data_IF_369808373759
#
_entry.id   IF_369808373759
#
_cell.length_a   1.000
_cell.length_b   1.000
_cell.length_c   1.000
_cell.angle_alpha   90.00
_cell.angle_beta   90.00
_cell.angle_gamma   90.00
#
_symmetry.space_group_name_H-M   'P 1'
#
loop_
_entity.id
_entity.type
_entity.pdbx_description
1 polymer ?
#
# COMPACT_ATOMS: atom_id res chain seq x y z
N UNK A 1 17.95 7.80 -6.83
CA UNK A 1 18.73 9.04 -6.36
C UNK A 1 19.28 8.91 -5.09
N UNK A 2 20.70 8.12 -5.18
CA UNK A 2 21.77 7.43 -4.69
C UNK A 2 23.09 8.93 -4.58
N UNK A 3 22.82 9.59 -4.08
CA UNK A 3 23.91 10.25 -4.20
C UNK A 3 24.72 10.59 -2.47
N UNK A 4 25.47 9.41 -1.89
CA UNK A 4 26.16 9.89 -0.80
C UNK A 4 27.26 9.31 -1.13
N UNK A 5 27.84 9.59 -1.93
CA UNK A 5 29.23 9.44 -2.02
C UNK A 5 29.94 10.93 -2.31
N UNK A 6 29.80 11.91 -0.97
CA UNK A 6 31.08 12.87 -1.36
C UNK A 6 31.18 13.14 0.03
N UNK A 7 31.88 12.61 0.79
CA UNK A 7 33.00 12.86 1.88
C UNK A 7 34.11 12.13 1.69
N UNK A 8 35.25 13.22 1.52
CA UNK A 8 36.72 11.94 1.96
C UNK A 8 36.84 12.04 2.76
N UNK A 9 36.33 10.99 3.62
CA UNK A 9 36.56 10.66 5.04
C UNK A 9 38.55 10.53 4.42
N UNK A 10 39.19 10.81 5.83
CA UNK A 10 40.45 10.77 5.34
C UNK A 10 41.03 9.58 6.22
N UNK A 11 40.86 8.22 5.50
CA UNK A 11 40.54 6.99 5.65
C UNK A 11 42.03 6.28 6.61
N UNK A 12 43.16 7.32 6.50
CA UNK A 12 44.06 6.51 6.44
C UNK A 12 44.57 7.09 8.57
N UNK A 13 43.82 7.69 9.00
CA UNK A 13 43.85 8.13 10.53
C UNK A 13 42.71 7.27 11.41
N UNK A 14 41.31 7.41 10.98
CA UNK A 14 40.59 6.99 11.49
C UNK A 14 40.75 5.86 11.96
N UNK A 15 41.34 4.69 11.18
CA UNK A 15 41.22 3.10 11.01
C UNK A 15 41.68 1.80 12.33
N UNK A 16 42.18 2.93 13.15
CA UNK A 16 43.04 2.54 14.68
C UNK A 16 41.84 2.40 15.50
N UNK A 17 40.95 3.06 15.36
CA UNK A 17 39.77 3.05 16.47
C UNK A 17 38.92 2.97 16.56
N UNK A 18 38.24 2.37 15.12
CA UNK A 18 36.95 2.24 14.63
C UNK A 18 36.47 0.69 14.58
N UNK A 19 36.51 -0.18 15.74
CA UNK A 19 36.03 -1.49 15.73
C UNK A 19 35.20 -1.70 14.39
N UNK A 20 35.90 -2.34 13.45
CA UNK A 20 35.46 -3.06 11.98
C UNK A 20 33.86 -3.76 12.85
N UNK A 21 33.87 -4.87 13.84
CA UNK A 21 33.07 -5.47 13.70
C UNK A 21 31.42 -4.94 14.00
N UNK A 22 31.70 -3.47 15.18
CA UNK A 22 30.72 -2.75 15.06
C UNK A 22 30.29 -1.88 13.87
N UNK A 23 31.05 -1.74 13.18
CA UNK A 23 30.98 -0.75 12.21
C UNK A 23 29.85 -1.75 11.10
N UNK A 24 30.55 -3.11 11.01
CA UNK A 24 29.51 -3.97 10.15
C UNK A 24 28.17 -4.29 10.46
N UNK A 25 27.93 -4.41 11.94
CA UNK A 25 27.08 -4.82 12.55
C UNK A 25 25.82 -3.26 12.64
N UNK A 26 26.10 -2.03 12.80
CA UNK A 26 25.21 -0.68 12.24
C UNK A 26 25.11 -0.99 11.19
N UNK A 27 25.80 -1.01 9.64
CA UNK A 27 25.48 -1.14 8.76
C UNK A 27 24.48 -2.34 8.05
N UNK A 28 24.61 -3.37 8.75
CA UNK A 28 23.41 -4.15 8.91
C UNK A 28 22.34 -3.99 9.15
N UNK A 29 22.09 -3.59 10.77
CA UNK A 29 20.71 -2.79 11.64
C UNK A 29 20.08 -1.86 10.34
N UNK A 30 21.19 -1.27 10.19
CA UNK A 30 20.21 0.09 9.25
C UNK A 30 19.81 -0.34 8.06
N UNK A 31 19.97 -1.69 6.98
CA UNK A 31 19.72 -2.10 5.87
C UNK A 31 17.95 -2.51 6.66
N UNK A 32 17.94 -2.92 7.29
CA UNK A 32 16.89 -3.74 7.84
C UNK A 32 15.99 -2.83 8.14
N UNK A 33 15.68 -0.95 8.22
CA UNK A 33 15.04 -0.41 8.44
C UNK A 33 14.49 0.47 6.79
N UNK A 34 15.31 -0.11 6.17
CA UNK A 34 14.64 0.12 4.82
C UNK A 34 13.56 -0.84 4.22
N UNK A 35 12.67 -0.93 4.86
CA UNK A 35 11.44 -1.43 4.20
C UNK A 35 10.74 -0.33 3.75
N UNK A 36 10.89 -1.09 2.35
CA UNK A 36 10.48 0.09 1.37
C UNK A 36 8.97 0.51 1.83
N UNK A 37 8.86 1.70 1.88
CA UNK A 37 7.94 2.14 3.03
C UNK A 37 6.99 2.49 1.77
N UNK A 38 5.72 1.01 1.95
CA UNK A 38 4.77 1.61 1.28
C UNK A 38 4.11 2.83 1.68
N UNK A 39 4.48 3.98 0.25
CA UNK A 39 4.12 5.47 0.72
C UNK A 39 2.58 5.59 1.72
N UNK A 40 2.99 6.45 2.73
CA UNK A 40 1.23 6.16 3.67
C UNK A 40 0.31 7.15 2.49
N UNK A 41 -0.63 6.95 1.77
CA UNK A 41 -1.22 7.65 0.89
C UNK A 41 -2.16 7.92 1.58
N UNK A 42 -2.73 7.52 3.21
CA UNK A 42 -3.49 8.04 3.57
C UNK A 42 -3.22 9.76 4.11
N UNK A 43 -1.61 9.72 4.29
CA UNK A 43 -1.33 10.58 4.89
C UNK A 43 -0.90 12.54 3.52
N UNK A 44 -1.33 11.99 2.51
CA UNK A 44 -1.17 12.62 1.47
C UNK A 44 -2.60 13.30 1.31
N UNK A 45 -2.13 14.66 0.84
CA UNK A 45 -2.91 15.98 0.20
C UNK A 45 -3.19 15.13 -0.36
N UNK A 46 -4.68 15.72 -1.33
CA UNK A 46 -4.99 15.52 -2.88
C UNK A 46 -4.16 16.06 -4.27
N UNK A 47 -3.46 16.96 -3.50
CA UNK A 47 -2.63 17.96 -4.50
C UNK A 47 -1.51 16.92 -4.63
N UNK A 48 -0.89 16.28 -3.54
CA UNK A 48 0.12 15.27 -3.30
C UNK A 48 -0.03 14.07 -4.52
N UNK A 49 -1.14 13.48 -4.24
CA UNK A 49 -1.72 12.12 -5.06
C UNK A 49 -1.99 12.68 -6.37
N UNK A 50 -2.45 13.98 -7.12
CA UNK A 50 -2.54 14.39 -7.86
C UNK A 50 -1.25 14.34 -8.88
N UNK A 51 0.03 14.72 -8.20
CA UNK A 51 1.20 15.06 -8.67
C UNK A 51 1.59 13.53 -8.91
N UNK A 52 1.55 12.47 -7.77
CA UNK A 52 1.73 11.19 -7.91
C UNK A 52 1.77 10.31 -8.89
N UNK A 53 0.26 10.30 -9.66
CA UNK A 53 -0.53 9.75 -10.45
C UNK A 53 -0.19 10.10 -11.72
N UNK A 54 0.32 11.55 -11.78
CA UNK A 54 0.23 12.24 -13.39
C UNK A 54 1.51 11.31 -14.29
N UNK A 55 2.40 11.35 -13.40
CA UNK A 55 3.23 10.30 -14.16
C UNK A 55 3.30 8.78 -14.16
N UNK A 56 2.66 8.05 -13.69
CA UNK A 56 1.89 6.49 -13.06
C UNK A 56 1.03 6.00 -14.16
N UNK A 57 1.93 5.10 -14.50
CA UNK A 57 0.32 3.57 -15.47
C UNK A 57 -0.49 3.46 -15.01
N UNK A 58 -2.01 3.15 -14.85
CA UNK A 58 -3.39 3.36 -14.67
C UNK A 58 -3.20 2.41 -13.55
N UNK A 59 -2.55 1.31 -13.46
CA UNK A 59 -2.52 0.58 -12.57
C UNK A 59 -1.78 0.62 -10.91
N UNK A 60 -0.86 1.74 -11.22
CA UNK A 60 0.01 2.50 -10.17
C UNK A 60 -0.81 3.25 -9.57
N UNK A 61 -1.39 3.51 -10.26
CA UNK A 61 -2.18 5.30 -9.94
C UNK A 61 -3.20 5.07 -8.13
N UNK A 62 -3.26 5.79 -7.52
CA UNK A 62 -3.77 5.96 -6.58
C UNK A 62 -4.97 6.84 -6.08
N UNK A 63 -5.86 6.13 -5.84
CA UNK A 63 -7.30 6.69 -5.32
C UNK A 63 -7.79 6.85 -4.09
N UNK A 64 -8.56 7.69 -3.42
CA UNK A 64 -9.00 7.83 -1.56
C UNK A 64 -10.26 8.30 -1.72
N UNK A 65 -10.63 7.42 -1.18
CA UNK A 65 -11.94 7.57 -1.09
C UNK A 65 -12.67 7.22 0.37
N UNK A 66 -13.78 7.11 0.33
CA UNK A 66 -14.61 7.01 2.00
C UNK A 66 -15.04 5.95 1.65
N UNK A 67 -14.88 4.83 2.44
CA UNK A 67 -16.04 4.11 2.77
C UNK A 67 -16.34 3.76 3.85
N UNK A 68 -17.78 3.60 3.99
CA UNK A 68 -18.82 2.83 4.50
C UNK A 68 -18.95 1.70 5.21
N UNK A 69 -18.50 1.20 6.28
CA UNK A 69 -18.83 -0.04 6.70
C UNK A 69 -20.00 -0.18 7.60
N UNK A 70 -20.57 -1.70 6.53
CA UNK A 70 -22.03 -1.89 6.81
C UNK A 70 -22.49 -2.00 8.34
N UNK A 71 -21.72 -2.31 9.16
CA UNK A 71 -21.76 -2.79 10.96
C UNK A 71 -21.02 -1.16 11.77
N UNK A 72 -20.87 -0.52 11.23
CA UNK A 72 -20.41 0.99 11.80
C UNK A 72 -20.90 2.62 11.17
N UNK A 73 -21.01 3.48 11.48
CA UNK A 73 -21.76 4.74 11.18
C UNK A 73 -20.38 5.74 10.59
N UNK A 74 -19.09 5.33 11.04
CA UNK A 74 -17.82 5.95 10.75
C UNK A 74 -17.28 5.85 9.76
N UNK A 75 -17.44 7.19 8.94
CA UNK A 75 -16.51 6.91 7.57
C UNK A 75 -15.27 6.93 7.89
N UNK A 76 -14.17 6.39 6.80
CA UNK A 76 -13.15 5.75 7.05
C UNK A 76 -12.14 6.24 5.56
N UNK A 77 -11.61 7.36 5.64
CA UNK A 77 -10.83 7.72 3.86
C UNK A 77 -9.84 6.19 3.94
N UNK A 78 -10.14 5.89 2.81
CA UNK A 78 -8.93 4.54 2.56
C UNK A 78 -8.16 5.41 1.29
N UNK A 79 -7.27 4.67 1.19
CA UNK A 79 -6.13 5.41 -0.27
C UNK A 79 -5.37 4.02 -0.75
N UNK A 80 -5.53 3.63 -1.92
CA UNK A 80 -5.05 2.52 -2.33
C UNK A 80 -4.49 2.57 -4.35
N UNK A 81 -3.68 2.00 -4.22
CA UNK A 81 -3.73 1.54 -6.50
C UNK A 81 -4.38 1.02 -6.60
N UNK A 82 -5.10 1.52 -8.08
CA UNK A 82 -6.38 0.60 -8.67
C UNK A 82 -5.85 -0.44 -8.48
N UNK A 83 -4.96 -1.44 -9.04
CA UNK A 83 -4.65 -2.57 -9.04
C UNK A 83 -5.09 -3.21 -7.62
N UNK A 84 -4.93 -2.53 -6.33
CA UNK A 84 -5.20 -3.34 -5.35
C UNK A 84 -6.31 -3.00 -5.35
N UNK A 85 -7.26 -2.03 -5.65
CA UNK A 85 -8.77 -2.02 -5.58
C UNK A 85 -9.29 -2.66 -6.74
N UNK A 86 -8.87 -3.20 -7.37
CA UNK A 86 -9.67 -4.63 -9.08
C UNK A 86 -8.91 -5.79 -7.73
N UNK A 87 -8.12 -5.91 -7.40
CA UNK A 87 -7.45 -7.36 -6.51
C UNK A 87 -8.60 -7.50 -5.23
N UNK A 88 -8.68 -6.37 -4.39
CA UNK A 88 -10.29 -6.65 -3.62
C UNK A 88 -11.17 -6.61 -4.29
N UNK A 89 -11.41 -5.75 -5.51
CA UNK A 89 -13.66 -6.49 -5.75
C UNK A 89 -13.54 -8.19 -5.98
N UNK A 90 -12.58 -8.17 -7.03
CA UNK A 90 -12.49 -9.56 -6.97
C UNK A 90 -12.48 -10.61 -6.22
N UNK A 91 -11.99 -10.36 -5.40
CA UNK A 91 -12.02 -11.05 -3.55
C UNK A 91 -13.30 -10.82 -2.93
N UNK A 92 -14.02 -9.98 -3.23
CA UNK A 92 -15.15 -9.60 -2.65
C UNK A 92 -16.55 -10.61 -3.48
N UNK A 93 -16.05 -10.51 -4.67
CA UNK A 93 -17.51 -11.25 -5.82
C UNK A 93 -17.25 -12.29 -5.93
N UNK A 94 -16.29 -13.11 -5.90
CA UNK A 94 -15.93 -14.34 -5.32
C UNK A 94 -16.36 -15.21 -4.31
N UNK A 95 -15.94 -13.83 -2.84
CA UNK A 95 -16.96 -14.48 -1.37
C UNK A 95 -18.23 -14.36 -1.25
N UNK A 96 -18.81 -13.62 -2.18
CA UNK A 96 -20.99 -13.48 -3.04
C UNK A 96 -21.10 -14.51 -3.90
N UNK A 97 -20.12 -14.88 -4.50
CA UNK A 97 -20.42 -16.41 -5.21
C UNK A 97 -20.52 -17.69 -4.53
N UNK A 98 -19.98 -17.55 -3.45
CA UNK A 98 -19.98 -18.86 -2.64
C UNK A 98 -21.13 -18.83 -1.63
N UNK A 99 -21.39 -17.51 -1.52
CA UNK A 99 -22.86 -17.11 -0.70
C UNK A 99 -24.14 -17.28 -1.52
N UNK A 100 -23.67 -16.99 -2.80
CA UNK A 100 -25.05 -17.68 -3.19
C UNK A 100 -25.94 -18.66 -2.86
N UNK A 101 -27.43 -18.62 -2.36
CA UNK A 101 -27.96 -19.96 -2.33
C UNK A 101 -28.57 -20.40 -3.79
N UNK A 102 -28.37 -21.75 -3.27
CA UNK A 102 -28.79 -22.28 -5.31
C UNK A 102 -29.91 -22.10 -5.26
N UNK A 103 -30.08 -21.38 -5.99
CA UNK A 103 -31.47 -20.64 -6.68
C UNK A 103 -32.08 -22.37 -7.72
N UNK A 104 -32.75 -23.08 -6.85
CA UNK A 104 -33.84 -23.92 -6.82
C UNK A 104 -34.86 -22.72 -7.72
N UNK A 105 -34.70 -22.77 -9.00
CA UNK A 105 -35.82 -21.64 -9.48
C UNK A 105 -37.02 -22.35 -9.50
N UNK A 106 -37.74 -22.46 -8.68
CA UNK A 106 -39.14 -22.62 -8.81
C UNK A 106 -40.21 -22.49 -7.46
N UNK A 107 -39.57 -21.10 -6.92
CA UNK A 107 -40.75 -20.42 -6.07
C UNK A 107 -40.39 -19.01 -5.91
N UNK A 108 -40.29 -18.42 -7.07
CA UNK A 108 -41.13 -17.32 -7.28
C UNK A 108 -42.83 -16.70 -7.86
N UNK A 109 -43.55 -17.24 -6.93
CA UNK A 109 -44.92 -17.11 -6.88
C UNK A 109 -45.16 -15.94 -7.50
N UNK A 110 -46.18 -15.48 -9.08
CA UNK A 110 -46.85 -15.05 -9.25
C UNK A 110 -47.70 -14.14 -8.50
N UNK A 111 -47.49 -12.93 -8.41
CA UNK A 111 -48.18 -11.66 -7.81
C UNK A 111 -48.44 -11.20 -8.64
N UNK A 112 -49.75 -11.14 -8.97
CA UNK A 112 -50.77 -11.21 -10.09
C UNK A 112 -51.32 -9.52 -9.85
N UNK A 113 -50.67 -8.36 -10.75
CA UNK A 113 -51.80 -7.50 -11.20
C UNK A 113 -52.33 -7.14 -12.37
#
# INVERSE_FOLDING_TARGET
>A
MVLVLLLPINIEKSMKIINIPLLLTILLLASACATESQRNFLKMTEEEIYVYNMDKPLMEKVYCFEERQTSTYIRRRQCMTVENYVYRLERAVLALDVLQPSTGVGAFGTIRD
#
